data_IF_031330293022
#
_entry.id   IF_031330293022
#
_cell.length_a   1.000
_cell.length_b   1.000
_cell.length_c   1.000
_cell.angle_alpha   90.00
_cell.angle_beta   90.00
_cell.angle_gamma   90.00
#
_symmetry.space_group_name_H-M   'P 1'
#
loop_
_entity.id
_entity.type
_entity.pdbx_description
1 polymer ?
#
# COMPACT_ATOMS: atom_id res chain seq x y z
N UNK A 1 21.24 -38.09 -36.59
CA UNK A 1 20.34 -37.17 -37.70
C UNK A 1 18.86 -37.70 -38.28
N UNK A 2 18.17 -36.67 -37.43
CA UNK A 2 16.61 -36.88 -37.99
C UNK A 2 15.74 -35.32 -37.92
N UNK A 3 15.91 -34.89 -38.92
CA UNK A 3 15.45 -33.83 -39.17
C UNK A 3 13.60 -33.76 -39.13
N UNK A 4 12.88 -33.02 -39.61
CA UNK A 4 11.30 -32.76 -39.67
C UNK A 4 10.45 -32.36 -37.94
N UNK A 5 10.16 -31.79 -38.14
CA UNK A 5 9.35 -30.56 -38.54
C UNK A 5 9.97 -29.15 -38.19
N UNK A 6 9.44 -27.84 -38.86
CA UNK A 6 9.66 -26.55 -38.25
C UNK A 6 8.02 -26.15 -38.06
N UNK A 7 8.16 -25.16 -37.14
CA UNK A 7 6.85 -25.06 -36.82
C UNK A 7 7.50 -23.16 -36.40
N UNK A 8 7.69 -22.70 -37.56
CA UNK A 8 7.80 -21.39 -37.68
C UNK A 8 6.68 -20.72 -38.33
N UNK A 9 5.39 -20.02 -37.91
CA UNK A 9 4.84 -19.71 -38.49
C UNK A 9 3.35 -19.28 -37.29
N UNK A 10 3.23 -17.89 -37.61
CA UNK A 10 1.56 -16.91 -37.06
C UNK A 10 2.22 -16.45 -35.51
N UNK A 11 2.43 -16.06 -34.81
CA UNK A 11 2.22 -14.22 -34.27
C UNK A 11 3.19 -13.51 -34.03
N UNK A 12 3.67 -13.27 -35.84
CA UNK A 12 4.08 -11.84 -35.98
C UNK A 12 2.63 -10.71 -36.50
N UNK A 13 2.36 -10.34 -35.30
CA UNK A 13 1.65 -9.07 -35.88
C UNK A 13 1.04 -8.28 -34.14
N UNK A 14 1.54 -7.34 -33.89
CA UNK A 14 1.73 -6.56 -32.72
C UNK A 14 2.78 -6.23 -32.00
N UNK A 15 4.11 -6.13 -32.70
CA UNK A 15 5.05 -5.37 -32.28
C UNK A 15 5.69 -4.70 -33.67
N UNK A 16 4.79 -3.40 -33.55
CA UNK A 16 4.92 -2.39 -34.26
C UNK A 16 3.63 -1.09 -34.02
N UNK A 17 3.40 0.14 -33.77
CA UNK A 17 4.84 1.20 -33.03
C UNK A 17 4.15 2.55 -33.03
N UNK A 18 3.87 2.83 -32.02
CA UNK A 18 3.31 4.21 -31.35
C UNK A 18 4.46 4.47 -30.43
N UNK A 19 5.68 4.88 -30.93
CA UNK A 19 6.39 5.63 -29.89
C UNK A 19 6.82 6.97 -30.48
N UNK A 20 6.12 8.27 -30.63
CA UNK A 20 6.53 9.39 -30.87
C UNK A 20 6.29 10.36 -29.71
N UNK A 21 6.72 10.47 -28.73
CA UNK A 21 7.97 11.66 -28.57
C UNK A 21 6.88 12.88 -27.67
N UNK A 22 6.97 12.99 -26.48
CA UNK A 22 6.83 14.51 -25.75
C UNK A 22 8.02 14.23 -25.23
N UNK A 23 9.13 15.52 -25.39
CA UNK A 23 10.11 15.89 -25.10
C UNK A 23 9.69 17.49 -24.73
N UNK A 24 9.67 17.69 -23.44
CA UNK A 24 10.60 18.85 -23.11
C UNK A 24 9.87 20.02 -22.99
N UNK A 25 9.67 20.91 -22.03
CA UNK A 25 9.37 22.57 -21.12
C UNK A 25 8.33 22.95 -20.82
N UNK A 26 8.08 23.35 -19.94
CA UNK A 26 9.08 24.26 -19.16
C UNK A 26 8.41 24.52 -17.68
N UNK A 27 9.66 24.12 -16.24
CA UNK A 27 9.81 24.60 -15.43
C UNK A 27 9.59 26.20 -15.60
N UNK A 28 8.93 26.93 -14.69
CA UNK A 28 9.92 27.95 -13.93
C UNK A 28 9.40 28.09 -12.59
N UNK A 29 10.53 27.23 -11.60
CA UNK A 29 11.11 28.02 -10.39
C UNK A 29 10.50 29.65 -10.42
N UNK A 30 9.69 30.11 -9.57
CA UNK A 30 9.71 31.22 -8.44
C UNK A 30 8.47 31.26 -7.90
N UNK A 31 8.66 31.66 -6.57
CA UNK A 31 9.09 32.25 -5.20
C UNK A 31 7.85 33.31 -4.85
N UNK A 32 7.80 33.64 -3.50
CA UNK A 32 6.94 34.42 -2.98
C UNK A 32 6.05 33.46 -2.26
N UNK A 33 5.61 33.38 -1.08
CA UNK A 33 6.00 34.73 0.30
C UNK A 33 5.26 33.70 1.50
N UNK A 34 6.33 33.94 2.57
CA UNK A 34 5.14 33.75 3.90
C UNK A 34 4.00 35.03 4.53
N UNK A 35 2.64 34.22 4.75
CA UNK A 35 1.68 34.62 5.70
C UNK A 35 1.07 34.02 6.77
N UNK A 36 1.52 34.28 8.01
CA UNK A 36 1.04 33.82 9.03
C UNK A 36 -0.53 33.82 9.16
N UNK A 37 -1.46 33.38 9.44
CA UNK A 37 -2.86 33.82 9.52
C UNK A 37 -2.81 34.23 11.01
N UNK A 38 -2.84 36.11 11.11
CA UNK A 38 -3.01 36.94 12.00
C UNK A 38 -4.33 36.23 12.92
N UNK A 39 -4.05 35.79 14.56
CA UNK A 39 -4.81 35.97 15.30
C UNK A 39 -6.14 37.33 15.78
N UNK A 40 -7.16 37.01 15.35
CA UNK A 40 -7.97 38.10 15.37
C UNK A 40 -9.34 37.57 16.50
N UNK A 41 -8.55 38.05 18.11
CA UNK A 41 -9.18 38.01 19.60
C UNK A 41 -10.34 39.05 19.33
N UNK A 42 -11.70 38.82 19.84
CA UNK A 42 -12.62 39.47 20.21
C UNK A 42 -14.12 38.59 19.76
N UNK A 43 -14.92 38.39 20.61
CA UNK A 43 -14.74 39.38 22.51
C UNK A 43 -16.49 39.59 22.86
N UNK A 44 -17.10 39.04 22.80
CA UNK A 44 -18.61 38.97 23.69
C UNK A 44 -19.84 38.69 23.09
N UNK A 45 -19.83 37.31 23.77
CA UNK A 45 -20.97 37.12 24.90
C UNK A 45 -22.57 38.01 24.81
N UNK A 46 -22.92 36.17 24.35
CA UNK A 46 -24.65 36.47 25.39
C UNK A 46 -25.03 34.82 25.88
N UNK A 47 -25.25 34.79 27.01
CA UNK A 47 -26.30 33.68 27.96
C UNK A 47 -27.27 32.78 26.93
N UNK A 48 -27.91 31.56 26.88
CA UNK A 48 -28.62 31.03 26.94
C UNK A 48 -28.66 29.23 27.14
N UNK A 49 -28.56 28.58 28.35
CA UNK A 49 -28.96 27.34 28.71
C UNK A 49 -30.29 27.01 28.58
N UNK A 50 -31.27 26.12 28.44
CA UNK A 50 -31.29 25.02 29.14
C UNK A 50 -31.41 23.47 28.60
N UNK A 51 -31.16 22.55 29.65
CA UNK A 51 -31.71 20.74 29.75
C UNK A 51 -30.99 20.10 28.76
N UNK A 52 -30.93 19.06 29.23
CA UNK A 52 -29.89 17.76 28.81
C UNK A 52 -31.41 16.99 27.86
N UNK A 53 -30.61 16.10 27.08
CA UNK A 53 -30.93 14.74 27.79
C UNK A 53 -29.71 13.88 27.55
N UNK A 54 -29.22 13.26 28.74
CA UNK A 54 -28.20 12.26 28.88
C UNK A 54 -28.08 11.16 28.15
N UNK A 55 -27.53 10.92 26.86
CA UNK A 55 -27.17 9.95 26.39
C UNK A 55 -25.74 9.74 25.77
N UNK A 56 -24.87 9.82 26.94
CA UNK A 56 -23.35 9.63 27.17
C UNK A 56 -22.81 8.62 26.64
N UNK A 57 -23.19 7.82 24.80
CA UNK A 57 -22.40 6.82 24.68
C UNK A 57 -20.91 8.09 24.05
N UNK A 58 -20.55 7.70 24.68
CA UNK A 58 -19.31 8.16 24.08
C UNK A 58 -18.76 7.59 23.08
N UNK A 59 -18.72 8.66 21.97
CA UNK A 59 -18.36 8.10 20.62
C UNK A 59 -16.74 7.32 20.74
N UNK A 60 -16.84 6.13 20.72
CA UNK A 60 -15.42 5.34 20.72
C UNK A 60 -14.56 6.27 19.63
N UNK A 61 -13.30 7.01 20.25
CA UNK A 61 -12.41 7.28 19.73
C UNK A 61 -11.89 6.12 18.38
N UNK A 62 -11.46 6.41 17.39
CA UNK A 62 -11.07 6.14 16.48
C UNK A 62 -10.02 5.16 17.01
N UNK A 63 -9.50 3.92 17.14
CA UNK A 63 -8.09 3.49 17.14
C UNK A 63 -6.97 4.79 16.66
N UNK A 64 -6.18 5.03 17.46
CA UNK A 64 -5.34 6.33 17.09
C UNK A 64 -4.11 5.37 16.70
N UNK A 65 -3.27 6.11 15.60
CA UNK A 65 -2.03 4.75 15.11
C UNK A 65 -1.13 4.66 16.39
N UNK A 66 -0.18 4.30 16.11
CA UNK A 66 1.11 4.19 16.98
C UNK A 66 2.14 5.14 16.31
N UNK A 67 3.13 6.46 17.37
CA UNK A 67 3.66 7.57 16.70
C UNK A 67 4.91 6.87 16.49
N UNK A 68 6.37 7.12 15.75
CA UNK A 68 6.73 7.23 15.44
C UNK A 68 8.52 7.16 16.14
N UNK A 69 8.93 5.80 16.46
CA UNK A 69 9.92 5.81 17.58
C UNK A 69 10.41 6.86 18.09
N UNK A 70 10.56 7.48 19.10
CA UNK A 70 11.09 8.66 19.97
C UNK A 70 10.56 9.57 19.64
N UNK A 71 9.36 10.19 18.98
CA UNK A 71 8.75 10.61 18.84
C UNK A 71 7.85 11.25 19.96
N UNK A 72 7.06 10.22 20.89
CA UNK A 72 6.56 10.23 21.92
C UNK A 72 7.05 11.47 23.10
N UNK A 73 8.46 11.29 23.13
CA UNK A 73 8.78 12.38 24.14
C UNK A 73 9.42 13.87 23.72
N UNK A 74 9.14 14.09 22.52
CA UNK A 74 9.09 15.38 21.80
C UNK A 74 8.17 16.48 21.60
N UNK A 75 7.26 15.47 20.46
CA UNK A 75 6.33 15.88 20.45
C UNK A 75 5.09 16.81 21.32
N UNK A 76 4.68 17.88 21.13
CA UNK A 76 3.28 18.35 22.05
C UNK A 76 2.02 17.60 21.71
N UNK A 77 0.75 17.85 22.29
CA UNK A 77 -0.41 17.23 22.07
C UNK A 77 -0.88 17.86 20.57
N UNK A 78 -0.74 18.93 20.46
CA UNK A 78 -1.14 19.43 18.77
C UNK A 78 -0.52 18.64 17.77
N UNK A 79 0.60 18.81 17.69
CA UNK A 79 2.05 17.96 17.00
C UNK A 79 1.65 15.85 17.13
N UNK A 80 1.11 15.78 17.44
CA UNK A 80 0.56 14.11 18.05
C UNK A 80 -0.27 14.13 16.80
N UNK A 81 -1.67 15.11 17.36
CA UNK A 81 -2.75 15.08 15.87
C UNK A 81 -2.41 15.22 14.83
N UNK A 82 -1.37 16.34 14.36
CA UNK A 82 -0.87 16.49 13.04
C UNK A 82 -0.26 15.27 12.29
N UNK A 83 0.18 14.70 13.34
CA UNK A 83 0.99 13.49 13.24
C UNK A 83 0.29 12.17 12.70
N UNK A 84 -1.19 12.22 12.87
CA UNK A 84 -1.82 11.29 13.55
C UNK A 84 -2.38 11.32 11.91
N UNK A 85 -3.42 12.59 11.83
CA UNK A 85 -3.50 12.97 10.42
C UNK A 85 -2.17 12.85 9.34
N UNK A 86 -1.39 12.85 8.97
CA UNK A 86 -0.55 12.58 8.18
C UNK A 86 -0.33 11.29 7.86
N UNK A 87 -0.23 10.35 8.80
CA UNK A 87 -0.47 8.62 9.19
C UNK A 87 -1.41 8.04 8.86
N UNK A 88 -2.53 8.66 8.98
CA UNK A 88 -4.06 8.10 7.90
C UNK A 88 -4.06 8.73 6.61
N UNK A 89 -3.58 9.86 6.40
CA UNK A 89 -3.74 10.28 4.58
C UNK A 89 -2.83 9.25 3.81
N UNK A 90 -1.53 8.65 4.47
CA UNK A 90 -0.63 8.05 3.67
C UNK A 90 -0.65 6.57 4.09
N UNK A 91 -1.52 6.00 4.99
CA UNK A 91 -2.09 4.43 5.26
C UNK A 91 -2.57 4.30 4.08
N UNK A 92 -4.05 5.53 3.73
CA UNK A 92 -4.80 5.30 2.29
C UNK A 92 -4.34 5.25 1.30
N UNK A 93 -3.19 5.88 0.55
CA UNK A 93 -2.72 6.20 -0.19
C UNK A 93 -1.40 4.58 -0.55
N UNK A 94 -0.87 4.09 0.39
CA UNK A 94 0.20 2.97 0.51
C UNK A 94 -0.99 1.81 0.93
N UNK A 95 -2.35 1.81 1.67
CA UNK A 95 -3.07 0.48 0.77
C UNK A 95 -3.29 0.47 -0.68
N UNK A 96 -3.87 1.24 -1.15
CA UNK A 96 -4.16 1.40 -2.52
C UNK A 96 -2.62 0.90 -3.29
N UNK A 97 -2.07 1.67 -2.59
CA UNK A 97 -0.95 0.94 -3.68
C UNK A 97 -0.54 -0.60 -3.33
N UNK A 98 -0.23 -1.61 -2.25
CA UNK A 98 -0.14 -2.41 -2.09
C UNK A 98 -1.48 -3.41 -2.68
N UNK A 99 -2.37 -2.58 -2.78
CA UNK A 99 -3.37 -3.44 -3.49
C UNK A 99 -3.52 -3.49 -4.99
N UNK A 100 -2.71 -2.41 -5.39
CA UNK A 100 -2.08 -2.70 -7.30
C UNK A 100 -0.99 -3.37 -7.54
N UNK A 101 -0.07 -3.10 -6.08
CA UNK A 101 1.52 -4.23 -6.37
C UNK A 101 0.62 -5.75 -6.31
N UNK A 102 -0.35 -6.33 -5.69
CA UNK A 102 -0.67 -7.37 -5.27
C UNK A 102 -1.40 -7.62 -6.57
N UNK A 103 -2.00 -7.21 -7.49
CA UNK A 103 -2.76 -7.03 -8.70
C UNK A 103 -1.68 -7.05 -9.86
N UNK A 104 -0.63 -6.34 -9.99
CA UNK A 104 0.59 -6.96 -10.65
C UNK A 104 1.41 -7.88 -10.31
N UNK A 105 1.50 -8.53 -9.21
CA UNK A 105 2.22 -9.89 -8.72
C UNK A 105 1.16 -11.02 -9.54
N UNK A 106 -0.05 -10.58 -9.72
CA UNK A 106 -0.94 -12.02 -10.14
C UNK A 106 -0.88 -12.13 -11.17
N UNK A 107 -0.64 -11.03 -11.59
CA UNK A 107 -0.45 -10.64 -12.95
C UNK A 107 0.43 -11.39 -13.79
N UNK A 108 1.53 -10.61 -12.98
CA UNK A 108 3.05 -11.71 -13.62
C UNK A 108 2.98 -13.04 -13.70
N UNK A 109 2.18 -13.44 -12.19
CA UNK A 109 1.94 -14.98 -12.46
C UNK A 109 1.04 -15.85 -13.07
N UNK A 110 0.41 -15.20 -13.78
CA UNK A 110 -0.41 -15.80 -14.73
C UNK A 110 0.34 -15.65 -16.43
N UNK A 111 1.03 -14.80 -16.38
CA UNK A 111 1.76 -14.79 -17.84
C UNK A 111 2.74 -15.62 -17.90
N UNK A 112 3.44 -15.89 -16.76
CA UNK A 112 4.88 -16.49 -16.50
C UNK A 112 4.07 -17.89 -16.84
N UNK A 113 3.19 -18.35 -15.69
CA UNK A 113 2.37 -19.79 -16.04
C UNK A 113 2.15 -19.90 -17.43
N UNK A 114 1.74 -18.44 -18.09
CA UNK A 114 1.28 -19.15 -19.69
C UNK A 114 2.38 -19.64 -20.46
N UNK A 115 3.51 -19.36 -20.07
CA UNK A 115 4.59 -19.65 -21.07
C UNK A 115 4.76 -21.41 -20.35
N UNK A 116 4.72 -21.70 -19.97
CA UNK A 116 4.79 -23.37 -19.56
C UNK A 116 3.90 -24.47 -20.34
N UNK A 117 4.35 -25.39 -20.08
CA UNK A 117 3.54 -26.69 -20.83
C UNK A 117 2.46 -27.20 -19.76
N UNK A 118 1.37 -28.14 -20.38
CA UNK A 118 0.82 -28.29 -19.08
C UNK A 118 1.24 -29.44 -18.53
N UNK A 119 2.37 -30.17 -18.57
CA UNK A 119 3.28 -31.07 -17.72
C UNK A 119 4.04 -30.15 -16.90
N UNK A 120 4.28 -28.92 -17.48
CA UNK A 120 5.39 -28.30 -16.45
C UNK A 120 4.38 -27.52 -15.28
N UNK A 121 3.61 -26.77 -15.59
CA UNK A 121 2.37 -26.57 -14.61
C UNK A 121 1.71 -27.37 -13.30
N UNK A 122 1.68 -28.50 -13.85
CA UNK A 122 1.48 -29.33 -12.99
C UNK A 122 2.60 -29.79 -12.22
N UNK A 123 3.68 -30.04 -12.46
CA UNK A 123 5.20 -29.98 -11.74
C UNK A 123 5.61 -29.25 -10.77
N UNK A 124 4.85 -27.86 -11.51
CA UNK A 124 5.27 -26.66 -10.39
C UNK A 124 4.07 -26.44 -9.29
N UNK A 125 2.83 -27.33 -9.36
CA UNK A 125 2.17 -26.89 -8.78
C UNK A 125 2.14 -27.99 -7.40
N UNK A 126 2.85 -29.27 -7.45
CA UNK A 126 3.52 -30.60 -7.32
C UNK A 126 4.24 -29.23 -6.10
N UNK A 127 5.42 -29.05 -6.61
CA UNK A 127 6.85 -28.36 -5.63
C UNK A 127 6.06 -27.17 -5.00
N UNK A 128 5.08 -26.56 -4.98
CA UNK A 128 4.36 -25.66 -4.33
C UNK A 128 3.50 -26.13 -3.12
N UNK A 129 2.97 -27.25 -3.71
CA UNK A 129 2.35 -28.31 -2.26
C UNK A 129 3.01 -28.39 -0.87
N UNK A 130 4.67 -29.10 -1.62
CA UNK A 130 5.32 -29.82 -0.69
C UNK A 130 6.45 -28.57 -0.09
N UNK A 131 6.29 -27.44 -0.94
CA UNK A 131 7.19 -25.98 0.14
C UNK A 131 6.18 -25.69 0.66
N UNK A 132 5.43 -25.73 0.64
CA UNK A 132 3.74 -25.53 1.52
C UNK A 132 3.66 -26.14 3.01
N UNK A 133 3.99 -27.69 2.49
CA UNK A 133 3.70 -28.53 3.85
C UNK A 133 5.73 -28.77 4.08
N UNK A 134 6.41 -28.45 3.86
CA UNK A 134 7.74 -28.13 4.90
C UNK A 134 7.84 -26.75 5.04
N UNK A 135 7.16 -25.67 4.98
CA UNK A 135 6.88 -24.46 5.85
C UNK A 135 6.12 -24.53 7.06
N UNK A 136 5.07 -25.56 6.98
CA UNK A 136 4.27 -25.75 8.11
C UNK A 136 5.00 -26.76 9.21
N UNK A 137 5.69 -27.32 8.56
CA UNK A 137 6.41 -28.62 9.77
C UNK A 137 7.85 -27.84 10.22
N UNK A 138 8.46 -27.14 9.38
CA UNK A 138 9.01 -25.88 9.88
C UNK A 138 8.74 -25.07 11.05
N UNK A 139 7.87 -24.46 11.00
CA UNK A 139 6.85 -23.42 11.38
C UNK A 139 6.90 -24.10 13.09
N UNK A 140 6.25 -25.36 12.89
CA UNK A 140 5.81 -26.29 14.34
C UNK A 140 7.04 -26.48 15.11
N UNK A 141 8.01 -27.08 14.17
CA UNK A 141 9.75 -26.89 14.94
C UNK A 141 10.02 -25.91 15.78
N UNK A 142 10.04 -25.36 15.06
CA UNK A 142 10.61 -23.61 15.62
C UNK A 142 9.82 -23.40 16.41
N UNK A 143 8.12 -23.52 16.55
CA UNK A 143 7.18 -23.17 17.57
C UNK A 143 7.67 -23.74 19.11
N UNK A 144 7.87 -25.57 18.74
CA UNK A 144 8.04 -26.35 19.68
C UNK A 144 9.59 -26.17 20.25
N UNK A 145 10.37 -25.65 19.88
CA UNK A 145 11.99 -25.50 20.40
C UNK A 145 12.07 -24.27 21.23
N UNK A 146 11.39 -23.67 21.30
CA UNK A 146 11.22 -22.17 21.88
C UNK A 146 11.21 -22.03 23.28
N UNK A 147 12.61 -21.52 24.07
CA UNK A 147 12.10 -21.74 25.57
C UNK A 147 10.76 -20.54 25.91
N UNK A 148 10.22 -20.92 27.35
CA UNK A 148 9.13 -20.00 27.78
C UNK A 148 9.68 -18.74 28.57
#
# INVERSE_FOLDING_TARGET
>A
MRQVVRHDARRKHWATLLLVLWVASALPWCHAEGQPPKDDSGGGAASSQPAEPKDGKKARKKPRGRLPRYYGKVVTDKQREEVYGIQARYREQIDKLRAEIAKLLKQQEEEVSAVLTDAQRSEVAKLREEAAKKRKSRGVKTARSAPK
#
